data_IF_894242389172
#
_entry.id   IF_894242389172
#
_cell.length_a   1.000
_cell.length_b   1.000
_cell.length_c   1.000
_cell.angle_alpha   90.00
_cell.angle_beta   90.00
_cell.angle_gamma   90.00
#
_symmetry.space_group_name_H-M   'P 1'
#
loop_
_entity.id
_entity.type
_entity.pdbx_description
1 polymer ?
#
# COMPACT_ATOMS: atom_id res chain seq x y z
N UNK A 1 6.76 10.48 22.78
CA UNK A 1 6.32 10.34 21.63
C UNK A 1 6.84 9.05 20.71
N UNK A 2 6.01 7.48 20.61
CA UNK A 2 6.73 6.28 20.20
C UNK A 2 6.33 6.29 18.36
N UNK A 3 7.76 6.64 17.80
CA UNK A 3 7.21 6.21 16.08
C UNK A 3 7.07 4.76 15.55
N UNK A 4 6.72 4.56 14.81
CA UNK A 4 6.09 3.14 14.48
C UNK A 4 6.30 2.78 13.19
N UNK A 5 6.48 1.74 12.83
CA UNK A 5 5.99 1.68 11.25
C UNK A 5 4.76 0.81 10.64
N UNK A 6 4.14 1.11 9.60
CA UNK A 6 2.94 0.62 8.95
C UNK A 6 3.06 -0.28 7.61
N UNK A 7 3.22 -1.56 7.88
CA UNK A 7 3.38 -2.18 6.62
C UNK A 7 1.78 -2.73 6.21
N UNK A 8 1.31 -2.72 5.02
CA UNK A 8 0.35 -2.87 4.61
C UNK A 8 0.32 -3.65 3.36
N UNK A 9 -0.27 -5.07 3.54
CA UNK A 9 0.02 -6.15 2.91
C UNK A 9 -1.17 -6.82 1.65
N UNK A 10 -0.81 -6.23 0.70
CA UNK A 10 -1.61 -6.38 -0.80
C UNK A 10 -1.34 -7.96 -1.12
N UNK A 11 -2.41 -8.63 -1.19
CA UNK A 11 -2.38 -10.00 -1.79
C UNK A 11 -2.53 -10.33 -3.25
N UNK A 12 -2.39 -9.41 -3.64
CA UNK A 12 -2.92 -9.22 -5.73
C UNK A 12 -1.72 -9.59 -6.02
N UNK A 13 -1.43 -10.29 -6.97
CA UNK A 13 -0.83 -10.63 -8.49
C UNK A 13 -1.54 -9.80 -9.84
N UNK A 14 -0.59 -9.58 -10.96
CA UNK A 14 -0.77 -9.58 -12.30
C UNK A 14 -1.03 -10.44 -12.89
N UNK A 15 -0.08 -11.30 -12.29
CA UNK A 15 -0.86 -13.00 -13.23
C UNK A 15 -0.46 -13.98 -11.59
N UNK A 16 -1.12 -15.65 -11.89
CA UNK A 16 -0.45 -16.00 -10.63
C UNK A 16 0.39 -17.36 -11.39
N UNK A 17 1.71 -16.89 -10.17
CA UNK A 17 2.90 -17.76 -10.23
C UNK A 17 3.08 -18.82 -9.65
N UNK A 18 3.97 -19.73 -9.85
CA UNK A 18 4.30 -20.78 -8.93
C UNK A 18 4.72 -20.26 -7.85
N UNK A 19 5.33 -19.25 -7.37
CA UNK A 19 5.72 -19.19 -6.19
C UNK A 19 4.88 -18.49 -5.42
N UNK A 20 3.69 -18.16 -5.80
CA UNK A 20 2.55 -17.15 -4.93
C UNK A 20 1.55 -17.92 -4.81
N UNK A 21 1.12 -19.15 -4.80
CA UNK A 21 -0.05 -19.87 -4.93
C UNK A 21 -0.44 -19.91 -3.58
N UNK A 22 0.00 -19.43 -2.12
CA UNK A 22 -0.40 -19.90 -1.06
C UNK A 22 -1.09 -18.36 -0.58
N UNK A 23 -0.37 -17.21 -1.25
CA UNK A 23 -1.01 -16.19 -0.39
C UNK A 23 -1.07 -15.12 -1.38
N UNK A 24 -1.09 -15.21 -2.93
CA UNK A 24 -1.67 -14.19 -3.68
C UNK A 24 -2.37 -14.40 -4.73
N UNK A 25 -3.39 -13.64 -5.43
CA UNK A 25 -4.06 -14.60 -6.33
C UNK A 25 -4.24 -13.38 -7.43
N UNK A 26 -5.18 -13.61 -8.82
CA UNK A 26 -5.40 -12.73 -9.18
C UNK A 26 -7.00 -12.16 -9.26
N UNK A 27 -7.28 -10.99 -8.87
CA UNK A 27 -8.50 -10.54 -8.26
C UNK A 27 -9.25 -9.82 -9.69
N UNK A 28 -10.50 -10.03 -9.66
CA UNK A 28 -11.26 -8.96 -10.73
C UNK A 28 -11.25 -7.33 -9.92
N UNK A 29 -11.66 -6.60 -10.62
CA UNK A 29 -11.78 -4.99 -10.16
C UNK A 29 -12.39 -4.94 -9.53
N UNK A 30 -13.08 -5.63 -9.25
CA UNK A 30 -14.71 -5.73 -7.93
C UNK A 30 -14.49 -6.05 -7.10
N UNK A 31 -13.29 -7.17 -6.96
CA UNK A 31 -12.34 -7.92 -5.53
C UNK A 31 -11.25 -6.88 -5.33
N UNK A 32 -11.32 -6.17 -5.83
CA UNK A 32 -9.63 -5.36 -5.28
C UNK A 32 -10.08 -4.56 -4.96
N UNK A 33 -11.25 -3.44 -5.43
CA UNK A 33 -12.31 -2.37 -4.52
C UNK A 33 -12.55 -2.56 -3.12
N UNK A 34 -13.23 -4.02 -2.92
CA UNK A 34 -13.47 -4.32 -2.00
C UNK A 34 -12.59 -4.65 -1.15
N UNK A 35 -11.55 -5.27 -1.39
CA UNK A 35 -10.51 -5.31 -0.51
C UNK A 35 -9.76 -4.11 0.22
N UNK A 36 -9.28 -3.09 -0.51
CA UNK A 36 -9.21 -2.15 -0.44
C UNK A 36 -9.95 -1.02 0.93
N UNK A 37 -11.33 -1.27 -0.03
CA UNK A 37 -12.12 -0.79 0.83
C UNK A 37 -12.23 -1.05 2.44
N UNK A 38 -12.20 -2.64 2.77
CA UNK A 38 -11.90 -3.34 3.91
C UNK A 38 -10.48 -3.27 4.78
N UNK A 39 -9.65 -2.36 3.62
CA UNK A 39 -8.46 -2.61 4.52
C UNK A 39 -8.16 -1.43 5.08
N UNK A 40 -9.00 -0.15 4.34
CA UNK A 40 -9.04 1.10 4.65
C UNK A 40 -9.71 1.10 5.97
N UNK A 41 -10.77 0.17 6.52
CA UNK A 41 -11.68 0.48 7.56
C UNK A 41 -10.32 0.29 8.46
N UNK A 42 -9.86 -1.09 8.21
CA UNK A 42 -9.08 -1.46 9.07
C UNK A 42 -7.78 -0.49 9.47
N UNK A 43 -7.50 -0.04 8.56
CA UNK A 43 -6.28 1.16 8.62
C UNK A 43 -6.78 1.71 9.91
N UNK A 44 -7.81 2.61 9.70
CA UNK A 44 -8.38 3.69 10.09
C UNK A 44 -9.06 3.01 11.41
N UNK A 45 -9.68 1.98 11.80
CA UNK A 45 -9.44 1.62 13.10
C UNK A 45 -8.70 1.38 13.50
N UNK A 46 -7.53 0.85 13.14
CA UNK A 46 -6.41 0.75 13.74
C UNK A 46 -5.63 1.93 14.80
N UNK A 47 -5.63 2.42 13.55
CA UNK A 47 -4.64 4.28 13.87
C UNK A 47 -5.49 4.59 14.90
N UNK A 48 -7.18 4.67 15.25
CA UNK A 48 -7.81 4.75 16.24
C UNK A 48 -7.57 4.48 17.05
N UNK A 49 -7.10 3.37 17.62
CA UNK A 49 -7.03 2.58 18.74
C UNK A 49 -5.76 2.92 18.81
N UNK A 50 -4.67 3.12 18.32
CA UNK A 50 -3.51 3.17 18.21
C UNK A 50 -2.76 4.16 19.61
N UNK A 51 -3.79 5.86 18.77
CA UNK A 51 -3.80 7.07 19.17
C UNK A 51 -5.05 7.22 20.52
N UNK A 52 -5.45 5.91 21.05
CA UNK A 52 -6.29 6.29 22.20
C UNK A 52 -5.57 6.50 23.45
N UNK A 53 -4.83 5.62 23.29
CA UNK A 53 -3.71 4.94 24.45
C UNK A 53 -2.24 5.59 24.82
N UNK A 54 -1.62 6.24 23.63
CA UNK A 54 -0.34 6.69 23.61
C UNK A 54 -0.65 7.35 22.10
N UNK A 55 0.52 8.60 22.31
CA UNK A 55 0.58 9.39 21.23
C UNK A 55 1.88 8.73 20.55
N UNK A 56 1.18 8.32 19.33
CA UNK A 56 2.20 7.81 18.60
C UNK A 56 1.76 7.94 17.25
N UNK A 57 2.98 7.85 16.11
CA UNK A 57 2.86 8.10 14.57
C UNK A 57 3.48 7.04 13.87
N UNK A 58 3.32 7.50 12.60
CA UNK A 58 4.10 6.40 11.71
C UNK A 58 5.14 7.15 11.32
N UNK A 59 6.23 6.44 11.14
CA UNK A 59 7.59 7.66 10.41
C UNK A 59 7.75 6.57 8.85
N UNK A 60 7.20 5.83 9.04
CA UNK A 60 7.13 4.91 7.82
C UNK A 60 5.78 3.93 7.67
N UNK A 61 5.78 3.69 6.27
CA UNK A 61 4.28 3.47 5.01
C UNK A 61 5.19 2.43 4.47
N UNK A 62 4.92 1.13 4.28
CA UNK A 62 5.35 0.47 3.46
C UNK A 62 4.07 -0.88 2.81
N UNK A 63 3.98 -0.23 1.59
CA UNK A 63 2.67 -1.30 0.97
C UNK A 63 3.11 -1.84 0.19
N UNK A 64 3.35 -3.85 0.38
CA UNK A 64 4.06 -4.93 -0.10
C UNK A 64 3.31 -5.92 -0.27
N UNK A 65 3.61 -6.85 -0.54
CA UNK A 65 3.19 -8.35 -0.61
C UNK A 65 3.35 -8.95 -1.96
N UNK A 66 2.16 -9.08 -2.92
CA UNK A 66 1.83 -9.32 -4.46
C UNK A 66 2.74 -8.58 -5.05
N UNK A 67 1.53 -7.89 -5.95
CA UNK A 67 2.19 -7.01 -6.43
C UNK A 67 1.20 -5.50 -6.46
N UNK A 68 1.25 -4.71 -5.13
CA UNK A 68 0.55 -3.44 -4.97
C UNK A 68 0.05 -2.93 -6.13
N UNK A 69 0.87 -2.49 -7.00
CA UNK A 69 0.44 -1.79 -8.22
C UNK A 69 -0.81 -2.33 -8.75
N UNK A 70 -1.09 -3.56 -8.81
CA UNK A 70 -2.07 -4.05 -9.52
C UNK A 70 -3.61 -3.14 -8.84
N UNK A 71 -3.59 -2.91 -7.75
CA UNK A 71 -4.42 -2.23 -7.15
C UNK A 71 -5.29 -0.83 -8.11
N UNK A 72 -4.30 -0.49 -8.32
CA UNK A 72 -4.71 1.04 -9.34
C UNK A 72 -4.08 2.42 -8.33
N UNK A 73 -3.77 3.30 -9.37
CA UNK A 73 -3.09 4.17 -8.25
C UNK A 73 -4.54 4.83 -7.55
N UNK A 74 -5.70 4.60 -7.95
CA UNK A 74 -6.84 5.60 -6.93
C UNK A 74 -7.01 4.95 -5.86
N UNK A 75 -7.02 3.34 -5.38
CA UNK A 75 -6.69 2.30 -4.47
C UNK A 75 -5.55 2.58 -3.39
N UNK A 76 -4.48 2.74 -4.35
CA UNK A 76 -3.38 3.16 -3.31
C UNK A 76 -3.57 4.62 -2.79
N UNK A 77 -3.61 5.74 -3.65
CA UNK A 77 -4.00 6.89 -3.05
C UNK A 77 -4.87 6.81 -1.91
N UNK A 78 -6.13 6.05 -2.26
CA UNK A 78 -7.41 6.27 -0.76
C UNK A 78 -6.36 5.32 0.55
N UNK A 79 -5.47 4.51 0.04
CA UNK A 79 -4.97 3.94 1.25
C UNK A 79 -4.00 4.19 2.12
N UNK A 80 -3.23 5.24 1.23
CA UNK A 80 -2.51 6.25 1.37
C UNK A 80 -2.81 7.49 2.25
N UNK A 81 -3.88 7.92 1.90
CA UNK A 81 -4.40 9.34 2.69
C UNK A 81 -5.02 8.71 3.85
N UNK A 82 -5.63 7.70 4.05
CA UNK A 82 -6.64 6.59 5.09
C UNK A 82 -5.18 6.87 6.36
N UNK A 83 -4.18 6.16 5.69
CA UNK A 83 -3.13 6.23 6.50
C UNK A 83 -2.40 7.39 7.35
N UNK A 84 -2.85 8.32 6.04
CA UNK A 84 -1.75 10.48 6.62
C UNK A 84 -3.30 10.80 6.95
N UNK A 85 -4.05 10.51 7.87
CA UNK A 85 -4.68 11.50 8.22
C UNK A 85 -4.40 11.66 9.89
N UNK A 86 -3.25 12.35 9.58
CA UNK A 86 -2.93 13.03 11.02
C UNK A 86 -1.92 11.66 11.94
N UNK A 87 -1.74 10.85 11.28
CA UNK A 87 -0.61 9.35 11.61
C UNK A 87 0.62 9.38 11.25
N UNK A 88 1.01 9.89 10.28
CA UNK A 88 2.14 9.42 9.13
C UNK A 88 2.80 11.07 10.07
N UNK A 89 4.00 11.28 10.22
CA UNK A 89 4.94 12.09 10.70
C UNK A 89 5.26 12.80 9.01
N UNK A 90 5.54 13.68 8.89
CA UNK A 90 5.60 15.24 7.52
C UNK A 90 6.79 14.64 7.34
N UNK A 91 7.83 14.36 7.44
CA UNK A 91 9.31 13.41 7.12
C UNK A 91 8.93 11.60 6.80
N UNK A 92 7.64 11.48 6.72
CA UNK A 92 7.26 9.70 6.67
C UNK A 92 7.96 9.29 5.67
N UNK A 93 8.30 8.21 5.48
CA UNK A 93 8.79 7.05 4.21
C UNK A 93 7.90 6.41 3.84
N UNK A 94 7.17 6.84 2.45
CA UNK A 94 6.22 5.90 2.17
C UNK A 94 6.34 5.77 1.01
N UNK A 95 6.27 4.15 1.14
CA UNK A 95 7.17 3.20 -0.05
C UNK A 95 5.89 2.32 -0.39
N UNK A 96 5.92 1.92 -2.01
CA UNK A 96 4.96 1.02 -2.45
C UNK A 96 5.69 0.14 -3.69
N UNK A 97 5.60 -1.03 -3.31
CA UNK A 97 6.45 -2.19 -4.23
C UNK A 97 5.21 -2.06 -5.47
N UNK A 98 5.90 -1.63 -6.49
CA UNK A 98 5.41 -1.88 -8.10
C UNK A 98 5.99 -2.75 -8.92
N UNK A 99 5.48 -3.41 -9.79
CA UNK A 99 5.75 -4.23 -11.12
C UNK A 99 6.48 -2.98 -11.99
N UNK A 100 7.17 -3.47 -12.89
CA UNK A 100 7.61 -2.20 -14.01
C UNK A 100 6.38 -2.12 -14.81
N UNK A 101 5.72 -3.26 -15.46
CA UNK A 101 4.90 -3.69 -16.30
C UNK A 101 3.71 -3.01 -16.34
N UNK A 102 3.40 -2.43 -17.38
CA UNK A 102 1.79 -1.54 -17.33
C UNK A 102 2.02 -0.54 -16.61
N UNK A 103 2.76 0.29 -16.11
CA UNK A 103 2.67 1.58 -15.44
C UNK A 103 2.62 2.53 -15.85
N UNK A 104 1.89 3.80 -15.79
CA UNK A 104 1.76 5.19 -16.48
C UNK A 104 2.23 6.01 -15.92
N UNK A 105 2.61 7.17 -16.89
CA UNK A 105 2.97 8.40 -16.07
C UNK A 105 1.21 8.81 -15.08
N UNK A 106 0.62 8.62 -15.02
CA UNK A 106 -0.60 8.95 -14.36
C UNK A 106 -0.48 8.31 -13.51
N UNK A 107 -0.13 6.93 -13.35
CA UNK A 107 -0.21 6.40 -12.02
C UNK A 107 0.78 6.63 -11.03
N UNK A 108 2.32 7.52 -11.85
CA UNK A 108 3.00 7.40 -10.71
C UNK A 108 3.30 8.96 -10.21
N UNK A 109 2.57 9.91 -11.22
CA UNK A 109 1.83 11.21 -10.49
C UNK A 109 0.80 11.58 -9.79
N UNK A 110 -0.22 10.27 -9.22
CA UNK A 110 -1.34 10.12 -8.34
C UNK A 110 -0.55 9.87 -7.08
N UNK A 111 0.65 8.82 -7.04
CA UNK A 111 1.09 7.92 -5.85
C UNK A 111 1.85 9.63 -5.27
N UNK A 112 2.70 10.48 -6.79
CA UNK A 112 3.62 11.03 -5.61
C UNK A 112 2.76 12.37 -5.11
N UNK A 113 1.50 12.47 -5.90
CA UNK A 113 0.70 13.57 -5.20
C UNK A 113 -0.30 13.11 -3.58
N UNK A 114 -0.52 11.71 -3.82
CA UNK A 114 -0.76 11.51 -2.67
C UNK A 114 0.35 11.35 -1.25
N UNK A 115 1.49 11.48 -1.50
CA UNK A 115 2.80 11.40 -0.82
C UNK A 115 3.90 10.33 -0.88
N UNK A 116 3.19 9.35 -1.59
CA UNK A 116 4.51 8.15 -1.66
C UNK A 116 5.71 8.80 -2.72
N UNK A 117 6.96 8.73 -1.67
CA UNK A 117 8.36 9.26 -1.90
C UNK A 117 9.39 8.08 -2.25
N UNK A 118 8.77 6.63 -2.05
CA UNK A 118 9.59 5.54 -2.85
C UNK A 118 9.04 4.61 -3.43
N UNK A 119 9.73 4.45 -4.26
CA UNK A 119 8.85 3.03 -5.22
C UNK A 119 9.88 1.91 -5.05
N UNK A 120 9.68 0.63 -4.57
CA UNK A 120 10.14 -0.57 -4.79
C UNK A 120 9.72 -1.38 -6.46
N UNK A 121 10.82 -1.17 -7.22
CA UNK A 121 10.61 -2.48 -8.34
C UNK A 121 11.03 -3.48 -7.94
N UNK A 122 9.94 -4.56 -8.32
CA UNK A 122 10.77 -5.78 -8.04
C UNK A 122 11.01 -6.73 -9.41
N UNK A 123 12.05 -6.88 -9.74
CA UNK A 123 12.55 -7.52 -10.80
C UNK A 123 12.57 -9.09 -10.42
N UNK A 124 11.29 -9.23 -11.03
CA UNK A 124 10.72 -10.46 -10.99
C UNK A 124 11.24 -11.99 -11.75
N UNK A 125 12.03 -12.16 -12.20
CA UNK A 125 12.93 -12.90 -12.96
C UNK A 125 14.50 -12.46 -13.72
N UNK A 126 15.38 -13.01 -13.05
CA UNK A 126 16.67 -12.36 -13.93
C UNK A 126 17.27 -13.33 -14.89
N UNK A 127 16.05 -14.35 -15.34
CA UNK A 127 16.57 -15.29 -16.38
C UNK A 127 15.58 -15.16 -17.78
#
# INVERSE_FOLDING_TARGET
MKNIGLYLHIPFCKSKCPYCDFYSFSGKDTEKDQYTSALKEKVLSSISTLQSGNKCKADTLYIGGGTPSVLGAKNLESLVNACNSGFLTDDAEISVECNPHGLDEDFFKILHECGVNRISLGLQSAV
#
